data_IF_882234475717
#
_entry.id   IF_882234475717
#
_cell.length_a   1.000
_cell.length_b   1.000
_cell.length_c   1.000
_cell.angle_alpha   90.00
_cell.angle_beta   90.00
_cell.angle_gamma   90.00
#
_symmetry.space_group_name_H-M   'P 1'
#
loop_
_entity.id
_entity.type
_entity.pdbx_description
1 polymer ?
#
# COMPACT_ATOMS: atom_id res chain seq x y z
N UNK A 1 15.65 9.97 -11.74
CA UNK A 1 16.10 9.00 -12.21
C UNK A 1 15.27 7.96 -12.75
N UNK A 2 15.89 7.68 -13.17
CA UNK A 2 15.75 6.73 -14.84
C UNK A 2 15.34 5.31 -13.74
N UNK A 3 13.47 4.76 -13.33
CA UNK A 3 13.74 3.65 -12.31
C UNK A 3 13.93 3.08 -13.77
N UNK A 4 14.59 2.04 -13.94
CA UNK A 4 14.80 1.04 -14.93
C UNK A 4 13.71 0.02 -14.14
N UNK A 5 12.66 -0.02 -14.98
CA UNK A 5 11.73 -0.75 -14.38
C UNK A 5 11.63 -2.22 -14.48
N UNK A 6 12.70 -3.06 -15.78
CA UNK A 6 13.26 -3.87 -15.71
C UNK A 6 14.03 -4.28 -14.58
N UNK A 7 14.84 -3.70 -13.82
CA UNK A 7 15.24 -4.15 -12.52
C UNK A 7 14.43 -4.29 -10.80
N UNK A 8 13.32 -3.68 -11.17
CA UNK A 8 12.02 -3.49 -10.15
C UNK A 8 11.48 -4.86 -10.36
N UNK A 9 11.12 -5.17 -11.42
CA UNK A 9 10.57 -7.21 -11.91
C UNK A 9 10.93 -7.65 -12.16
N UNK A 10 10.75 -8.49 -11.02
CA UNK A 10 11.37 -9.99 -11.06
C UNK A 10 11.21 -10.78 -12.00
N UNK A 11 12.48 -11.52 -13.15
CA UNK A 11 11.85 -11.92 -14.68
C UNK A 11 11.43 -14.02 -14.25
N UNK A 12 12.25 -13.98 -12.65
CA UNK A 12 11.60 -15.19 -12.19
C UNK A 12 10.04 -15.37 -12.03
N UNK A 13 9.73 -16.55 -12.49
CA UNK A 13 8.51 -17.05 -12.00
C UNK A 13 8.04 -17.11 -10.54
N UNK A 14 8.63 -17.71 -9.84
CA UNK A 14 8.89 -17.82 -8.41
C UNK A 14 8.91 -16.05 -7.93
N UNK A 15 8.99 -15.05 -8.66
CA UNK A 15 9.40 -13.41 -7.95
C UNK A 15 7.79 -13.05 -8.65
N UNK A 16 7.97 -13.11 -9.45
CA UNK A 16 6.12 -12.80 -10.52
C UNK A 16 4.87 -13.33 -9.47
N UNK A 17 5.11 -14.52 -9.36
CA UNK A 17 3.56 -14.94 -8.25
C UNK A 17 3.80 -14.47 -6.86
N UNK A 18 4.77 -13.62 -6.04
CA UNK A 18 5.26 -13.14 -5.03
C UNK A 18 4.88 -11.85 -5.27
N UNK A 19 5.29 -10.93 -6.59
CA UNK A 19 4.63 -9.66 -6.61
C UNK A 19 3.34 -10.04 -7.01
N UNK A 20 2.74 -10.73 -7.91
CA UNK A 20 1.24 -11.08 -7.83
C UNK A 20 0.44 -10.72 -6.20
N UNK A 21 0.95 -11.76 -5.64
CA UNK A 21 0.56 -11.36 -4.05
C UNK A 21 0.36 -9.99 -3.56
N UNK A 22 1.60 -10.08 -3.56
CA UNK A 22 1.61 -8.69 -2.43
C UNK A 22 0.49 -7.74 -3.43
N UNK A 23 1.08 -7.57 -4.48
CA UNK A 23 0.04 -6.42 -5.55
C UNK A 23 -1.74 -6.98 -4.73
N UNK A 24 -2.08 -8.16 -4.06
CA UNK A 24 -3.55 -8.78 -4.53
C UNK A 24 -3.36 -8.10 -2.48
N UNK A 25 -2.54 -8.54 -1.89
CA UNK A 25 -2.89 -8.20 -0.35
C UNK A 25 -2.92 -6.74 -0.36
N UNK A 26 -2.18 -5.88 -0.97
CA UNK A 26 -2.23 -4.31 -1.03
C UNK A 26 -3.58 -4.16 -1.74
N UNK A 27 -4.10 -4.99 -2.56
CA UNK A 27 -5.29 -4.58 -2.71
C UNK A 27 -6.37 -4.29 -2.21
N UNK A 28 -6.28 -5.92 -1.02
CA UNK A 28 -7.39 -6.53 -0.07
C UNK A 28 -7.13 -5.13 0.72
N UNK A 29 -6.19 -4.71 1.56
CA UNK A 29 -6.00 -4.03 2.23
C UNK A 29 -6.73 -2.28 1.90
N UNK A 30 -6.37 -2.08 0.85
CA UNK A 30 -7.09 -0.55 0.67
C UNK A 30 -8.46 -0.74 0.08
N UNK A 31 -9.12 -2.11 0.19
CA UNK A 31 -10.68 -2.20 0.22
C UNK A 31 -11.25 -2.25 1.39
N UNK A 32 -10.28 -3.11 2.50
CA UNK A 32 -10.99 -2.75 4.23
C UNK A 32 -10.35 -1.45 4.35
N UNK A 33 -9.85 -0.67 3.93
CA UNK A 33 -9.08 0.64 4.80
C UNK A 33 -10.64 1.55 4.73
N UNK A 34 -10.89 2.19 5.91
CA UNK A 34 -12.23 3.53 6.01
C UNK A 34 -10.85 4.77 5.74
N UNK A 35 -11.62 5.79 5.23
CA UNK A 35 -10.98 7.08 4.92
C UNK A 35 -11.58 7.66 5.15
N UNK A 36 -11.59 9.10 6.04
CA UNK A 36 -12.67 9.64 6.56
C UNK A 36 -13.36 10.75 4.09
N UNK A 37 -14.30 10.85 4.77
CA UNK A 37 -15.00 11.16 3.35
C UNK A 37 -14.48 12.18 2.46
N UNK A 38 -13.87 13.26 3.11
CA UNK A 38 -13.42 14.53 3.19
C UNK A 38 -12.18 13.94 1.72
N UNK A 39 -11.12 13.24 2.29
CA UNK A 39 -10.37 12.75 1.28
C UNK A 39 -10.62 11.79 0.16
N UNK A 40 -11.80 11.81 -0.04
CA UNK A 40 -12.24 11.30 -1.13
C UNK A 40 -12.74 9.94 -1.17
N UNK A 41 -12.73 9.12 -2.05
CA UNK A 41 -13.56 7.46 -1.69
C UNK A 41 -13.00 6.51 -3.26
N UNK A 42 -12.00 6.93 -3.61
CA UNK A 42 -11.71 6.24 -4.87
C UNK A 42 -10.08 5.52 -4.14
N UNK A 43 -9.79 3.96 -4.78
CA UNK A 43 -8.61 3.58 -4.45
C UNK A 43 -7.26 4.30 -4.18
N UNK A 44 -7.06 5.10 -5.40
CA UNK A 44 -6.09 6.32 -5.41
C UNK A 44 -5.81 7.06 -4.17
N UNK A 45 -6.95 7.49 -3.83
CA UNK A 45 -7.36 8.19 -2.93
C UNK A 45 -7.03 7.77 -1.56
N UNK A 46 -6.93 6.30 -1.21
CA UNK A 46 -7.28 5.63 0.19
C UNK A 46 -5.50 5.48 -0.31
N UNK A 47 -5.14 4.61 -0.97
CA UNK A 47 -3.60 4.88 -1.43
C UNK A 47 -2.80 6.32 -0.90
N UNK A 48 -3.18 7.42 -0.96
CA UNK A 48 -2.34 8.47 -0.82
C UNK A 48 -2.67 8.70 0.54
N UNK A 49 -3.89 8.35 1.42
CA UNK A 49 -4.00 8.93 2.38
C UNK A 49 -3.26 8.07 3.56
N UNK A 50 -3.04 6.94 3.24
CA UNK A 50 -1.99 6.14 3.12
C UNK A 50 -0.40 6.13 3.09
N UNK A 51 -0.01 6.60 2.56
CA UNK A 51 1.14 7.23 2.20
C UNK A 51 0.95 8.41 2.81
N UNK A 52 0.82 9.37 2.95
CA UNK A 52 0.47 10.42 3.74
C UNK A 52 0.81 10.18 5.55
N UNK A 53 -0.16 9.28 6.06
CA UNK A 53 -0.19 8.90 7.19
C UNK A 53 1.39 7.73 7.66
N UNK A 54 1.86 7.59 6.66
CA UNK A 54 3.05 6.57 6.76
C UNK A 54 4.19 7.77 6.59
N UNK A 55 4.17 9.15 5.81
CA UNK A 55 5.34 9.40 6.09
C UNK A 55 5.09 10.62 7.28
N UNK A 56 3.74 10.66 7.75
CA UNK A 56 3.68 11.25 9.50
C UNK A 56 4.01 10.54 10.22
N UNK A 57 3.94 9.22 10.43
CA UNK A 57 4.24 8.06 11.47
C UNK A 57 6.02 7.50 10.83
N UNK A 58 6.30 7.63 11.78
CA UNK A 58 7.88 6.64 11.33
C UNK A 58 8.12 5.46 11.30
N UNK A 59 6.92 4.52 11.52
CA UNK A 59 6.89 3.12 10.92
C UNK A 59 6.21 2.69 10.70
N UNK A 60 6.01 1.83 9.87
CA UNK A 60 4.63 0.63 9.66
C UNK A 60 3.74 0.48 10.44
N UNK A 61 4.18 -0.45 11.81
CA UNK A 61 4.07 -0.78 13.07
C UNK A 61 3.12 0.12 13.87
N UNK A 62 3.58 0.90 14.06
CA UNK A 62 2.95 2.22 14.82
C UNK A 62 1.59 2.94 14.42
N UNK A 63 1.25 2.43 12.97
CA UNK A 63 0.59 3.10 11.82
C UNK A 63 -0.80 1.76 12.07
N UNK A 64 -0.32 0.80 11.73
CA UNK A 64 -1.21 -0.54 11.98
C UNK A 64 -1.60 -0.62 13.36
N UNK A 65 -0.81 -0.54 14.25
CA UNK A 65 -1.49 -0.29 15.39
C UNK A 65 -2.94 0.62 16.03
N UNK A 66 -2.88 1.69 15.35
CA UNK A 66 -3.77 2.50 15.50
C UNK A 66 -5.26 1.86 14.91
N UNK A 67 -4.81 1.62 13.45
CA UNK A 67 -5.82 0.90 13.09
C UNK A 67 -6.52 -0.61 13.56
N UNK A 68 -5.79 -1.03 14.09
CA UNK A 68 -6.19 -2.38 14.64
C UNK A 68 -7.16 -2.00 15.78
N UNK A 69 -6.53 -1.12 16.68
CA UNK A 69 -6.89 -0.62 17.88
C UNK A 69 -7.61 0.25 18.61
N UNK A 70 -8.64 0.98 16.97
CA UNK A 70 -9.53 1.87 16.79
C UNK A 70 -10.47 0.71 16.31
#
# INVERSE_FOLDING_TARGET
>A
MHLKLDKLITKNVNGITIQIYVSLIAYLILQILSIPQQWGHTLLDKLRYLQSCMCQKISYVHWFEEIMFC
#
